data_IF_701434491288
#
_entry.id   IF_701434491288
#
_cell.length_a   1.000
_cell.length_b   1.000
_cell.length_c   1.000
_cell.angle_alpha   90.00
_cell.angle_beta   90.00
_cell.angle_gamma   90.00
#
_symmetry.space_group_name_H-M   'P 1'
#
loop_
_entity.id
_entity.type
_entity.pdbx_description
1 polymer ?
#
# COMPACT_ATOMS: atom_id res chain seq x y z
N UNK A 1 -26.80 17.38 -8.37
CA UNK A 1 -26.35 16.09 -8.05
C UNK A 1 -26.29 15.42 -8.26
N UNK A 2 -25.59 14.17 -7.45
CA UNK A 2 -25.25 12.71 -7.81
C UNK A 2 -25.23 12.58 -9.30
N UNK A 3 -24.01 12.69 -10.09
CA UNK A 3 -23.38 11.77 -11.21
C UNK A 3 -22.02 11.38 -11.42
N UNK A 4 -21.01 12.21 -10.37
CA UNK A 4 -19.66 12.19 -10.43
C UNK A 4 -19.14 11.24 -9.34
N UNK A 5 -19.66 11.28 -8.32
CA UNK A 5 -18.84 10.23 -7.71
C UNK A 5 -19.30 8.32 -7.94
N UNK A 6 -19.63 8.11 -9.00
CA UNK A 6 -19.52 6.97 -9.53
C UNK A 6 -18.27 6.55 -10.05
N UNK A 7 -17.14 7.37 -10.57
CA UNK A 7 -16.22 6.99 -11.79
C UNK A 7 -15.01 7.03 -11.34
N UNK A 8 -15.16 7.28 -9.89
CA UNK A 8 -13.39 7.34 -8.76
C UNK A 8 -13.44 5.90 -8.26
N UNK A 9 -14.74 5.50 -7.41
CA UNK A 9 -14.70 4.41 -7.28
C UNK A 9 -14.88 2.89 -8.00
N UNK A 10 -14.60 2.98 -9.53
CA UNK A 10 -14.65 2.17 -10.38
C UNK A 10 -13.10 2.23 -11.16
N UNK A 11 -12.27 3.02 -10.23
CA UNK A 11 -10.71 2.94 -11.10
C UNK A 11 -9.87 2.33 -9.70
N UNK A 12 -10.33 2.58 -8.73
CA UNK A 12 -9.76 1.35 -7.28
C UNK A 12 -10.05 0.13 -7.61
N UNK A 13 -11.20 -0.48 -7.90
CA UNK A 13 -11.23 -2.32 -8.01
C UNK A 13 -10.22 -3.05 -8.80
N UNK A 14 -9.53 -2.31 -9.77
CA UNK A 14 -8.75 -3.07 -10.79
C UNK A 14 -7.16 -3.30 -10.43
N UNK A 15 -6.75 -2.80 -9.35
CA UNK A 15 -5.55 -3.65 -8.95
C UNK A 15 -5.26 -4.81 -8.41
N UNK A 16 -5.01 -5.60 -8.94
CA UNK A 16 -4.60 -7.35 -7.93
C UNK A 16 -4.03 -7.23 -6.86
N UNK A 17 -4.35 -7.26 -5.72
CA UNK A 17 -3.49 -6.98 -4.90
C UNK A 17 -2.67 -7.89 -4.22
N UNK A 18 -1.43 -7.49 -3.46
CA UNK A 18 -0.51 -8.54 -2.73
C UNK A 18 -0.71 -8.42 -1.00
N UNK A 19 -0.87 -9.65 -0.70
CA UNK A 19 -1.79 -9.99 0.58
C UNK A 19 -0.81 -11.10 1.38
N UNK A 20 -0.90 -11.35 2.62
CA UNK A 20 -0.13 -12.63 3.01
C UNK A 20 -0.36 -12.30 4.85
N UNK A 21 0.23 -12.83 5.69
CA UNK A 21 0.41 -13.10 6.79
C UNK A 21 0.77 -11.47 7.40
N UNK A 22 0.30 -10.66 8.34
CA UNK A 22 1.36 -10.00 8.90
C UNK A 22 2.37 -9.78 9.40
N UNK A 23 3.94 -9.65 9.04
CA UNK A 23 5.18 -10.39 8.99
C UNK A 23 5.73 -9.09 9.64
N UNK A 24 5.29 -7.65 9.23
CA UNK A 24 5.74 -6.96 10.17
C UNK A 24 5.08 -6.57 11.40
N UNK A 25 5.97 -5.57 12.37
CA UNK A 25 5.08 -5.38 14.13
C UNK A 25 6.27 -3.89 14.01
N UNK A 26 4.99 -3.77 15.00
CA UNK A 26 5.75 -2.32 15.32
C UNK A 26 7.35 -2.39 16.12
N UNK A 27 7.78 -3.16 15.93
CA UNK A 27 9.28 -3.33 16.24
C UNK A 27 9.80 -3.11 15.05
N UNK A 28 10.03 -2.78 13.99
CA UNK A 28 9.97 -3.06 12.44
C UNK A 28 9.64 -1.48 11.83
N UNK A 29 8.80 -0.55 12.53
CA UNK A 29 8.29 0.29 12.35
C UNK A 29 9.37 2.05 11.86
N UNK A 30 9.43 2.36 10.80
CA UNK A 30 10.56 3.81 10.67
C UNK A 30 9.27 4.97 10.23
N UNK A 31 9.44 6.11 10.95
CA UNK A 31 8.99 7.34 10.58
C UNK A 31 9.36 7.79 9.29
N UNK A 32 8.60 7.68 8.35
CA UNK A 32 9.26 8.35 6.82
C UNK A 32 7.74 9.03 6.53
N UNK A 33 6.56 9.19 6.77
CA UNK A 33 5.62 9.92 6.51
C UNK A 33 5.21 10.43 8.01
N UNK A 34 4.90 12.01 7.91
CA UNK A 34 4.88 13.03 8.91
C UNK A 34 3.21 12.75 9.55
N UNK A 35 2.97 13.35 10.56
CA UNK A 35 1.50 13.18 10.54
C UNK A 35 0.88 15.10 10.41
N UNK A 36 -0.36 14.33 10.09
CA UNK A 36 -1.12 15.45 9.52
C UNK A 36 -2.12 14.94 8.16
N UNK A 37 -2.76 15.66 7.92
CA UNK A 37 -3.99 15.23 6.77
C UNK A 37 -3.35 14.87 5.39
N UNK A 38 -3.49 14.14 4.60
CA UNK A 38 -2.67 14.12 3.13
C UNK A 38 -4.01 13.98 2.32
N UNK A 39 -3.98 14.31 1.14
CA UNK A 39 -4.69 14.17 0.04
C UNK A 39 -4.46 12.60 -1.07
N UNK A 40 -4.87 11.92 -0.85
CA UNK A 40 -4.88 10.64 -1.83
C UNK A 40 -5.41 11.07 -3.48
N UNK A 41 -3.89 11.46 -4.14
CA UNK A 41 -4.02 11.53 -5.83
C UNK A 41 -3.70 10.45 -6.52
N UNK A 42 -4.21 10.13 -7.51
CA UNK A 42 -3.27 9.55 -8.41
C UNK A 42 -2.07 10.15 -9.84
N UNK A 43 -1.31 9.50 -9.58
CA UNK A 43 -0.02 10.06 -10.30
C UNK A 43 -0.55 10.72 -11.48
N UNK A 44 0.17 12.07 -11.68
CA UNK A 44 0.06 13.10 -12.36
C UNK A 44 -1.13 13.22 -12.68
N UNK A 45 -1.96 13.37 -11.80
CA UNK A 45 -3.24 13.70 -11.39
C UNK A 45 -3.30 15.18 -10.87
N UNK A 46 -4.12 16.61 -10.30
CA UNK A 46 -4.33 17.03 -9.71
C UNK A 46 -5.61 17.19 -9.38
N UNK A 47 -6.40 16.38 -8.24
CA UNK A 47 -7.71 16.23 -8.16
C UNK A 47 -8.15 17.02 -6.50
N UNK A 48 -8.35 18.17 -7.12
CA UNK A 48 -9.23 18.84 -5.99
C UNK A 48 -10.16 18.28 -5.26
N UNK A 49 -10.77 17.60 -5.85
CA UNK A 49 -11.27 16.40 -5.17
C UNK A 49 -11.46 15.03 -4.51
N UNK A 50 -9.64 15.15 -4.45
CA UNK A 50 -9.30 13.64 -4.06
C UNK A 50 -9.81 13.47 -2.56
N UNK A 51 -9.24 11.99 -2.20
CA UNK A 51 -9.78 12.00 -0.48
C UNK A 51 -8.77 12.47 -0.04
N UNK A 52 -9.19 12.61 1.29
CA UNK A 52 -8.26 13.07 2.56
C UNK A 52 -8.29 11.76 3.50
N UNK A 53 -7.36 11.65 3.61
CA UNK A 53 -6.94 10.49 4.86
C UNK A 53 -6.14 11.23 6.20
N UNK A 54 -6.12 10.91 7.11
CA UNK A 54 -5.76 11.70 8.42
C UNK A 54 -4.30 10.30 8.37
N UNK A 55 -3.41 10.77 8.78
CA UNK A 55 -2.04 10.06 8.93
C UNK A 55 -1.72 10.57 10.41
N UNK A 56 -1.67 9.65 11.67
CA UNK A 56 -1.52 10.30 12.81
C UNK A 56 -0.33 8.89 13.67
N UNK A 57 0.81 8.85 13.98
CA UNK A 57 1.46 8.46 14.53
C UNK A 57 0.76 7.18 16.01
N UNK A 58 0.84 6.08 16.20
CA UNK A 58 0.39 5.38 17.66
C UNK A 58 1.66 5.66 18.61
N UNK A 59 1.27 4.99 19.76
CA UNK A 59 2.72 4.84 20.76
C UNK A 59 3.27 3.73 20.89
N UNK A 60 2.90 3.01 19.80
CA UNK A 60 4.25 1.73 19.63
C UNK A 60 4.39 1.86 18.08
N UNK A 61 4.29 3.25 17.34
CA UNK A 61 5.38 3.34 16.45
C UNK A 61 4.70 2.95 14.88
N UNK A 62 3.71 2.34 15.22
CA UNK A 62 2.66 2.19 14.05
C UNK A 62 1.67 3.47 13.30
N UNK A 63 1.37 3.49 12.19
CA UNK A 63 0.61 4.82 11.91
C UNK A 63 -1.03 4.28 11.72
N UNK A 64 -1.57 5.00 12.26
CA UNK A 64 -3.01 5.07 12.22
C UNK A 64 -3.66 5.79 10.84
N UNK A 65 -4.35 5.43 9.66
CA UNK A 65 -4.61 5.86 8.62
C UNK A 65 -6.10 6.15 9.46
N UNK A 66 -6.84 7.24 8.95
CA UNK A 66 -8.53 7.97 9.50
C UNK A 66 -9.23 8.45 8.33
N UNK A 67 -9.81 7.16 7.62
CA UNK A 67 -10.51 8.14 6.57
C UNK A 67 -12.36 8.11 6.75
N UNK A 68 -13.15 8.05 5.74
CA UNK A 68 -14.53 7.64 5.48
C UNK A 68 -14.97 6.31 5.16
N UNK A 69 -13.70 5.43 4.73
CA UNK A 69 -14.24 3.52 4.72
C UNK A 69 -13.44 2.78 6.02
N UNK A 70 -12.24 3.30 6.51
CA UNK A 70 -12.11 2.66 7.80
C UNK A 70 -11.15 3.37 8.95
N UNK A 71 -10.53 3.01 10.20
CA UNK A 71 -9.28 3.06 10.66
C UNK A 71 -8.74 2.11 10.53
N UNK A 72 -7.35 2.06 9.75
CA UNK A 72 -6.52 1.07 9.11
C UNK A 72 -5.29 1.75 10.08
N UNK A 73 -4.80 0.25 10.36
CA UNK A 73 -3.60 0.31 11.14
C UNK A 73 -2.22 -0.09 10.06
N UNK A 74 -1.40 0.89 10.09
CA UNK A 74 -0.04 0.72 8.82
C UNK A 74 1.21 0.60 9.40
N UNK A 75 1.99 -0.54 9.31
CA UNK A 75 3.52 -0.67 9.68
C UNK A 75 4.08 -0.20 8.28
N UNK A 76 5.14 0.78 8.34
CA UNK A 76 6.18 1.27 7.50
C UNK A 76 7.16 0.63 7.74
N UNK A 77 8.07 -0.05 7.32
CA UNK A 77 9.35 -0.86 7.15
C UNK A 77 9.95 -0.75 6.04
N UNK A 78 11.42 -0.71 6.53
CA UNK A 78 12.69 -1.01 5.67
C UNK A 78 12.66 -2.04 4.72
N UNK A 79 12.37 -1.62 3.19
CA UNK A 79 12.71 -1.97 2.06
C UNK A 79 14.31 -2.90 2.22
N UNK A 80 14.96 -1.93 2.22
CA UNK A 80 16.50 -2.42 2.69
C UNK A 80 17.04 -1.95 3.87
N UNK A 81 18.31 -3.01 4.08
CA UNK A 81 18.94 -2.17 5.33
C UNK A 81 19.75 -0.66 5.48
N UNK A 82 20.45 -0.26 3.86
CA UNK A 82 20.63 0.82 3.46
C UNK A 82 19.54 2.05 3.97
N UNK A 83 20.78 3.21 4.67
CA UNK A 83 19.78 4.01 5.63
C UNK A 83 19.34 5.24 4.33
N UNK A 84 20.14 5.21 3.34
CA UNK A 84 19.75 6.04 2.30
C UNK A 84 18.72 5.89 0.98
N UNK A 85 18.84 4.71 1.15
CA UNK A 85 16.69 4.04 0.87
C UNK A 85 15.80 4.62 1.15
N UNK A 86 15.17 5.81 -0.07
CA UNK A 86 13.70 6.20 -0.31
C UNK A 86 12.72 5.24 -0.30
N UNK A 87 13.07 3.71 -0.10
CA UNK A 87 11.99 2.78 -0.82
C UNK A 87 11.79 1.89 0.36
N UNK A 88 10.69 1.65 0.93
CA UNK A 88 9.57 1.25 2.17
C UNK A 88 8.76 0.52 1.37
N UNK A 89 8.55 -0.45 2.86
CA UNK A 89 7.12 -1.24 2.91
C UNK A 89 6.37 -0.91 3.41
N UNK A 90 5.09 -0.85 3.52
CA UNK A 90 3.60 -0.68 4.03
C UNK A 90 3.19 -1.85 3.78
N UNK A 91 2.94 -2.23 5.33
CA UNK A 91 1.96 -3.27 6.00
C UNK A 91 0.39 -2.86 6.01
N UNK A 92 -0.35 -3.15 5.52
CA UNK A 92 -1.59 -2.39 5.78
C UNK A 92 -2.21 -3.85 7.02
N UNK A 93 -3.02 -2.89 7.84
CA UNK A 93 -3.97 -4.14 8.91
C UNK A 93 -5.44 -3.82 9.09
N UNK A 94 -6.65 -4.51 9.14
CA UNK A 94 -7.78 -3.84 9.24
C UNK A 94 -8.91 -5.04 9.08
N UNK A 95 -10.14 -4.57 9.72
CA UNK A 95 -11.33 -5.43 9.37
C UNK A 95 -11.33 -5.68 7.82
N UNK A 96 -11.67 -4.49 6.87
CA UNK A 96 -11.88 -5.41 5.86
C UNK A 96 -10.95 -6.49 5.18
N UNK A 97 -9.85 -6.34 5.83
CA UNK A 97 -8.68 -7.41 4.84
C UNK A 97 -8.97 -8.70 5.25
N UNK A 98 -9.79 -8.98 6.24
CA UNK A 98 -9.77 -9.99 7.16
C UNK A 98 -9.21 -9.97 8.14
N UNK A 99 -9.38 -10.43 9.29
CA UNK A 99 -8.09 -11.03 10.43
C UNK A 99 -7.33 -11.59 10.02
N UNK A 100 -5.94 -11.50 10.41
CA UNK A 100 -4.72 -12.12 10.21
C UNK A 100 -4.29 -11.85 8.88
N UNK A 101 -4.98 -10.79 7.86
CA UNK A 101 -4.44 -10.86 6.44
C UNK A 101 -3.61 -8.97 6.74
N UNK A 102 -3.09 -9.08 5.70
CA UNK A 102 -2.58 -7.85 5.92
C UNK A 102 -2.13 -7.86 4.14
N UNK A 103 -2.03 -6.77 3.57
CA UNK A 103 -2.20 -5.33 2.20
C UNK A 103 -0.72 -5.52 2.35
N UNK A 104 0.01 -5.37 0.95
CA UNK A 104 1.50 -5.18 1.08
C UNK A 104 1.31 -4.35 0.32
N UNK A 105 2.10 -2.46 0.34
CA UNK A 105 2.13 -1.98 -0.69
C UNK A 105 4.14 -1.25 -0.86
N UNK A 106 4.19 -0.60 -2.02
CA UNK A 106 5.37 0.20 -1.90
C UNK A 106 5.29 1.70 -1.15
N UNK A 107 6.40 2.38 -0.88
CA UNK A 107 6.41 3.99 -1.19
C UNK A 107 7.95 4.13 -1.21
N UNK A 108 7.83 5.22 -1.87
CA UNK A 108 8.84 6.25 -2.17
C UNK A 108 8.70 7.42 -1.14
N UNK A 109 9.68 8.03 -0.71
CA UNK A 109 9.61 9.25 -0.14
C UNK A 109 10.65 10.10 -0.63
N UNK A 110 10.89 9.81 -1.83
CA UNK A 110 12.10 10.90 -2.37
C UNK A 110 11.85 12.50 -2.53
N UNK A 111 12.95 13.18 -2.49
CA UNK A 111 12.32 14.78 -2.12
C UNK A 111 11.00 15.25 -0.95
N UNK A 112 10.99 14.29 0.04
CA UNK A 112 9.65 14.76 0.63
C UNK A 112 8.64 14.32 -0.09
N UNK A 113 8.60 13.66 -1.49
CA UNK A 113 7.07 13.18 -2.01
C UNK A 113 6.67 11.65 -1.15
N UNK A 114 5.51 11.72 -1.09
CA UNK A 114 5.01 10.65 -0.84
C UNK A 114 4.08 9.82 -1.83
N UNK A 115 4.63 8.81 -2.38
CA UNK A 115 4.48 7.80 -3.80
C UNK A 115 3.96 6.78 -3.11
N UNK A 116 3.12 6.13 -3.49
CA UNK A 116 2.75 4.20 -2.78
C UNK A 116 2.52 3.95 -4.24
N UNK A 117 2.91 2.55 -4.85
CA UNK A 117 2.83 1.66 -5.52
C UNK A 117 1.28 0.50 -4.92
N UNK A 118 0.89 0.28 -5.68
CA UNK A 118 -0.24 -0.83 -5.39
C UNK A 118 -0.12 -1.57 -6.16
N UNK A 119 0.20 -2.74 -6.05
CA UNK A 119 1.57 -3.51 -6.44
C UNK A 119 0.13 -4.87 -7.21
N UNK A 120 0.32 -5.05 -8.32
CA UNK A 120 -0.79 -5.28 -9.38
C UNK A 120 -0.21 -7.06 -8.87
N UNK A 121 -1.21 -8.30 -9.02
CA UNK A 121 -0.91 -9.71 -8.97
C UNK A 121 -1.29 -10.36 -10.72
N UNK A 122 -0.30 -10.48 -11.19
CA UNK A 122 -0.31 -11.16 -12.82
C UNK A 122 1.44 -11.67 -12.79
N UNK A 123 1.28 -11.88 -14.64
CA UNK A 123 2.61 -12.55 -15.03
C UNK A 123 3.51 -13.00 -14.01
N UNK A 124 4.86 -12.81 -14.21
CA UNK A 124 5.93 -13.61 -13.37
C UNK A 124 5.23 -13.60 -11.77
N UNK A 125 5.16 -12.47 -11.55
CA UNK A 125 4.47 -12.46 -9.81
C UNK A 125 3.42 -13.74 -9.68
N UNK A 126 2.40 -13.82 -10.21
CA UNK A 126 1.52 -14.63 -10.17
C UNK A 126 2.42 -16.39 -9.82
N UNK A 127 2.86 -16.43 -10.93
CA UNK A 127 3.74 -17.81 -11.18
C UNK A 127 4.88 -17.99 -9.75
N UNK A 128 5.66 -17.05 -9.38
CA UNK A 128 5.99 -16.86 -8.36
C UNK A 128 5.41 -16.88 -6.82
N UNK A 129 4.25 -16.95 -6.98
CA UNK A 129 3.38 -17.08 -5.56
C UNK A 129 3.02 -18.42 -5.59
N UNK A 130 2.90 -18.60 -7.12
CA UNK A 130 1.89 -20.23 -6.67
C UNK A 130 3.32 -21.32 -6.49
N UNK A 131 4.74 -21.13 -6.79
CA UNK A 131 5.37 -22.09 -6.82
C UNK A 131 6.02 -21.88 -5.28
N UNK A 132 5.77 -20.81 -4.54
CA UNK A 132 5.90 -20.44 -3.16
C UNK A 132 5.19 -21.36 -2.40
N UNK A 133 4.08 -21.89 -2.78
CA UNK A 133 3.04 -22.67 -1.74
C UNK A 133 1.68 -21.69 -1.81
N UNK A 134 2.39 -20.14 -2.14
CA UNK A 134 1.13 -19.43 -2.27
C UNK A 134 -0.66 -19.07 -3.23
N UNK A 135 -1.45 -18.95 -2.78
CA UNK A 135 -2.66 -18.27 -3.63
C UNK A 135 -2.86 -17.37 -4.32
N UNK A 136 -3.90 -17.53 -5.72
CA UNK A 136 -4.17 -16.93 -6.30
C UNK A 136 -5.75 -16.88 -5.88
N UNK A 137 -5.79 -15.38 -5.65
CA UNK A 137 -7.99 -15.15 -5.74
C UNK A 137 -8.50 -14.42 -6.85
N UNK A 138 -9.06 -15.02 -7.89
CA UNK A 138 -9.89 -14.06 -9.00
C UNK A 138 -11.02 -14.12 -8.67
N UNK A 139 -11.48 -13.23 -7.87
CA UNK A 139 -12.89 -12.50 -8.13
C UNK A 139 -13.25 -11.99 -9.43
N UNK A 140 -14.42 -12.30 -9.59
CA UNK A 140 -14.76 -11.93 -11.19
C UNK A 140 -15.21 -10.16 -10.63
N UNK A 141 -15.78 -10.47 -9.58
CA UNK A 141 -15.94 -8.30 -9.14
C UNK A 141 -15.01 -7.85 -8.50
N UNK A 142 -13.57 -8.48 -8.46
CA UNK A 142 -12.41 -8.00 -7.74
C UNK A 142 -11.50 -8.14 -8.71
N UNK A 143 -9.89 -7.01 -8.48
CA UNK A 143 -8.94 -7.34 -9.25
C UNK A 143 -8.35 -9.16 -8.86
N UNK A 144 -7.46 -9.47 -9.03
CA UNK A 144 -6.69 -10.49 -9.03
C UNK A 144 -5.78 -10.47 -7.84
N UNK A 145 -5.81 -11.32 -7.06
CA UNK A 145 -5.03 -11.13 -5.56
C UNK A 145 -3.53 -12.25 -5.40
N UNK A 146 -3.40 -11.77 -5.24
CA UNK A 146 -1.55 -12.74 -4.60
C UNK A 146 -1.51 -12.76 -3.50
N UNK A 147 -1.59 -13.64 -2.54
CA UNK A 147 -1.65 -14.22 -1.12
C UNK A 147 -0.69 -14.67 -1.14
N UNK A 148 1.15 -14.27 -0.69
CA UNK A 148 2.34 -14.37 -0.44
C UNK A 148 1.88 -15.73 0.84
N UNK A 149 2.75 -17.07 1.04
CA UNK A 149 2.59 -17.69 1.72
C UNK A 149 3.87 -17.70 2.93
N UNK A 150 5.00 -17.03 2.27
CA UNK A 150 6.38 -16.98 3.07
C UNK A 150 6.88 -15.38 2.96
N UNK A 151 7.07 -15.07 3.61
CA UNK A 151 8.12 -13.35 3.91
C UNK A 151 8.73 -13.18 2.83
N UNK A 152 9.58 -13.93 3.19
CA UNK A 152 10.75 -14.12 2.42
C UNK A 152 10.61 -14.32 0.33
N UNK A 153 9.76 -14.69 0.38
CA UNK A 153 9.16 -14.54 -1.20
C UNK A 153 8.51 -13.21 -1.32
N UNK A 154 8.13 -12.47 -0.47
CA UNK A 154 6.89 -11.55 -0.33
C UNK A 154 8.31 -10.47 -0.75
N UNK A 155 9.04 -10.49 0.24
CA UNK A 155 10.40 -9.14 0.14
C UNK A 155 11.01 -9.47 -1.13
N UNK A 156 11.93 -10.46 -1.46
CA UNK A 156 12.22 -10.51 -2.64
C UNK A 156 11.41 -9.99 -4.14
N UNK A 157 10.51 -10.00 -4.02
CA UNK A 157 9.36 -10.00 -5.23
C UNK A 157 9.10 -7.90 -4.79
N UNK A 158 9.23 -7.54 -3.66
CA UNK A 158 8.85 -5.84 -3.12
C UNK A 158 10.56 -5.49 -3.93
N UNK A 159 11.30 -6.03 -3.52
CA UNK A 159 12.80 -5.77 -4.09
C UNK A 159 12.89 -5.18 -4.99
N UNK A 160 12.38 -6.51 -6.18
CA UNK A 160 12.18 -6.30 -7.53
C UNK A 160 11.36 -4.95 -8.15
N UNK A 161 10.09 -5.25 -7.59
CA UNK A 161 9.30 -4.25 -7.81
C UNK A 161 9.93 -2.99 -7.82
N UNK A 162 10.79 -2.62 -6.65
CA UNK A 162 11.33 -1.13 -5.94
C UNK A 162 12.68 -0.77 -7.19
N UNK A 163 12.54 -1.84 -7.87
CA UNK A 163 13.87 -1.66 -8.90
C UNK A 163 13.57 -0.39 -10.22
N UNK A 164 12.22 -1.35 -10.00
CA UNK A 164 11.64 -0.38 -11.42
C UNK A 164 11.43 0.76 -11.34
N UNK A 165 12.11 1.89 -12.32
CA UNK A 165 11.56 3.39 -12.48
C UNK A 165 10.35 3.53 -13.10
N UNK A 166 9.28 4.06 -11.48
CA UNK A 166 8.28 4.72 -12.45
C UNK A 166 6.73 3.15 -12.27
N UNK A 167 6.12 3.47 -11.16
CA UNK A 167 5.06 2.47 -10.55
C UNK A 167 4.28 3.13 -9.49
N UNK A 168 4.59 4.53 -9.52
CA UNK A 168 3.67 4.60 -7.73
C UNK A 168 2.26 4.96 -8.63
N UNK A 169 0.81 4.48 -8.22
CA UNK A 169 -0.15 4.82 -8.65
C UNK A 169 -0.68 6.07 -8.18
N UNK A 170 -0.03 6.22 -7.04
CA UNK A 170 -0.87 7.19 -5.71
C UNK A 170 0.62 7.82 -5.27
N UNK A 171 -0.17 9.64 -5.03
CA UNK A 171 0.94 10.41 -4.46
C UNK A 171 0.15 10.83 -3.00
N UNK A 172 0.80 11.27 -2.07
CA UNK A 172 0.01 11.47 -0.92
C UNK A 172 0.57 13.19 -0.54
N UNK A 173 -0.63 14.10 -1.13
CA UNK A 173 0.30 15.54 -0.99
C UNK A 173 -0.27 16.07 0.27
N UNK A 174 0.29 16.42 1.37
CA UNK A 174 -0.17 16.99 2.49
C UNK A 174 -0.76 18.55 2.37
N UNK A 175 -2.11 17.97 2.94
CA UNK A 175 -2.92 19.45 2.87
C UNK A 175 -2.71 20.54 4.20
N UNK A 176 -2.65 21.77 3.33
CA UNK A 176 -2.42 22.78 4.73
C UNK A 176 -3.76 23.37 4.86
N UNK A 177 -4.65 22.58 5.89
CA UNK A 177 -5.70 22.72 6.51
C UNK A 177 -5.35 23.05 8.03
#
# INVERSE_FOLDING_TARGET
>A
MNRILVAAALLLPLSGCWTGAPWFTASDAVNVIPDGRYRIEAEGETAETGEIVGISRQPDGSLRLDGPQMPVRAIVARLNQDAKDHRYIIQLEGPVLGAGNALFLLLDNRDRRYRVSVLRCGGEVAEVVRRSGGSISRNPQSATTCEFQDRNTLIGQLRLQAQEDGGFDIELKRTIE
#
